data_IF_549392172229
#
_entry.id   IF_549392172229
#
_cell.length_a   1.000
_cell.length_b   1.000
_cell.length_c   1.000
_cell.angle_alpha   90.00
_cell.angle_beta   90.00
_cell.angle_gamma   90.00
#
_symmetry.space_group_name_H-M   'P 1'
#
loop_
_entity.id
_entity.type
_entity.pdbx_description
1 polymer ?
#
# COMPACT_ATOMS: atom_id res chain seq x y z
N UNK A 1 -19.36 -25.25 -22.81
CA UNK A 1 -18.82 -26.85 -22.70
C UNK A 1 -17.26 -26.49 -22.93
N UNK A 2 -16.59 -25.92 -24.14
CA UNK A 2 -15.39 -24.70 -24.04
C UNK A 2 -14.65 -24.15 -22.74
N UNK A 3 -15.97 -23.28 -22.37
CA UNK A 3 -15.02 -22.53 -21.15
C UNK A 3 -14.56 -23.30 -19.97
N UNK A 4 -15.53 -24.16 -19.69
CA UNK A 4 -15.40 -25.03 -18.75
C UNK A 4 -13.79 -26.24 -18.74
N UNK A 5 -13.82 -26.33 -20.06
CA UNK A 5 -12.52 -27.17 -20.36
C UNK A 5 -11.64 -26.34 -20.04
N UNK A 6 -11.40 -24.75 -20.95
CA UNK A 6 -10.05 -24.65 -20.49
C UNK A 6 -9.89 -23.41 -19.06
N UNK A 7 -10.93 -23.91 -18.62
CA UNK A 7 -10.77 -23.17 -16.93
C UNK A 7 -10.34 -24.40 -16.41
N UNK A 8 -10.05 -25.76 -17.05
CA UNK A 8 -10.35 -27.28 -16.40
C UNK A 8 -8.41 -27.23 -16.36
N UNK A 9 -8.10 -26.67 -17.56
CA UNK A 9 -6.69 -27.06 -18.48
C UNK A 9 -5.64 -25.97 -17.80
N UNK A 10 -6.61 -24.41 -17.44
CA UNK A 10 -5.47 -23.37 -16.94
C UNK A 10 -5.68 -23.81 -15.35
N UNK A 11 -6.50 -24.25 -14.96
CA UNK A 11 -6.04 -24.90 -13.10
C UNK A 11 -5.82 -25.76 -12.66
N UNK A 12 -5.43 -26.71 -14.15
CA UNK A 12 -4.34 -27.99 -14.03
C UNK A 12 -3.16 -27.90 -12.73
N UNK A 13 -2.36 -26.71 -13.32
CA UNK A 13 -1.15 -26.68 -13.24
C UNK A 13 -0.93 -26.85 -11.26
N UNK A 14 0.08 -27.27 -10.41
CA UNK A 14 -0.19 -27.24 -9.03
C UNK A 14 0.61 -25.88 -8.56
N UNK A 15 1.03 -25.21 -9.42
CA UNK A 15 1.08 -23.85 -9.00
C UNK A 15 -0.11 -22.91 -9.02
N UNK A 16 -0.53 -23.42 -10.03
CA UNK A 16 -2.24 -22.63 -9.67
C UNK A 16 -2.70 -22.34 -9.00
N UNK A 17 -3.14 -23.75 -8.41
CA UNK A 17 -3.65 -24.37 -7.59
C UNK A 17 -3.16 -23.83 -6.03
N UNK A 18 -2.06 -23.88 -5.82
CA UNK A 18 -1.02 -23.15 -4.87
C UNK A 18 -1.19 -21.92 -4.80
N UNK A 19 -1.31 -21.16 -6.00
CA UNK A 19 -1.55 -19.33 -6.14
C UNK A 19 -3.10 -19.54 -5.44
N UNK A 20 -3.68 -19.94 -5.96
CA UNK A 20 -5.58 -20.26 -5.59
C UNK A 20 -5.57 -20.42 -4.18
N UNK A 21 -4.97 -21.55 -3.35
CA UNK A 21 -5.31 -21.57 -2.12
C UNK A 21 -4.76 -20.09 -1.48
N UNK A 22 -3.31 -19.65 -1.82
CA UNK A 22 -2.57 -18.31 -1.00
C UNK A 22 -3.37 -17.67 -0.86
N UNK A 23 -3.81 -17.27 -2.22
CA UNK A 23 -4.83 -16.23 -2.30
C UNK A 23 -6.23 -16.08 -1.46
N UNK A 24 -6.86 -17.93 -1.73
CA UNK A 24 -8.04 -17.62 -0.70
C UNK A 24 -7.79 -17.95 0.97
N UNK A 25 -6.81 -17.91 1.08
CA UNK A 25 -6.45 -17.62 2.68
C UNK A 25 -6.38 -15.89 2.65
N UNK A 26 -5.20 -15.06 2.19
CA UNK A 26 -5.52 -13.56 2.21
C UNK A 26 -6.76 -13.00 2.07
N UNK A 27 -7.52 -13.22 1.05
CA UNK A 27 -9.41 -12.80 1.06
C UNK A 27 -9.76 -13.24 2.15
N UNK A 28 -9.83 -14.22 2.88
CA UNK A 28 -10.52 -15.15 3.75
C UNK A 28 -9.97 -14.43 5.16
N UNK A 29 -8.89 -14.10 5.15
CA UNK A 29 -8.33 -13.10 6.58
C UNK A 29 -8.24 -11.69 6.67
N UNK A 30 -8.46 -10.96 5.48
CA UNK A 30 -8.46 -9.76 5.19
C UNK A 30 -10.30 -8.84 4.67
N UNK A 31 -10.81 -9.81 4.07
CA UNK A 31 -12.15 -9.61 3.41
C UNK A 31 -12.19 -8.32 2.89
N UNK A 32 -11.35 -8.12 2.45
CA UNK A 32 -11.00 -6.50 1.76
C UNK A 32 -12.29 -5.83 1.11
N UNK A 33 -12.69 -4.77 2.23
CA UNK A 33 -13.57 -3.50 1.92
C UNK A 33 -13.09 -2.31 0.79
N UNK A 34 -13.40 -1.50 1.03
CA UNK A 34 -13.34 -0.27 0.25
C UNK A 34 -12.05 0.83 0.76
N UNK A 35 -12.13 0.50 2.20
CA UNK A 35 -11.01 1.46 3.00
C UNK A 35 -9.64 0.95 2.95
N UNK A 36 -9.55 -0.81 2.95
CA UNK A 36 -8.39 -1.65 2.76
C UNK A 36 -8.22 -0.69 1.49
N UNK A 37 -8.72 -1.35 0.59
CA UNK A 37 -8.58 -0.64 -0.90
C UNK A 37 -7.86 0.81 -1.18
N UNK A 38 -8.39 1.46 -0.10
CA UNK A 38 -7.87 2.66 -0.94
C UNK A 38 -6.71 3.15 -0.14
N UNK A 39 -6.14 1.86 0.89
CA UNK A 39 -4.75 2.45 1.33
C UNK A 39 -3.73 1.43 0.57
N UNK A 40 -4.23 0.33 0.07
CA UNK A 40 -3.09 -0.40 -0.68
C UNK A 40 -3.19 0.34 -2.11
N UNK A 41 -4.37 1.20 -2.96
CA UNK A 41 -3.79 1.97 -3.55
C UNK A 41 -2.98 3.07 -3.50
N UNK A 42 -2.49 3.32 -2.32
CA UNK A 42 -2.25 4.83 -1.69
C UNK A 42 -0.44 4.10 -1.68
N UNK A 43 -0.52 2.77 -1.13
CA UNK A 43 0.78 2.13 -1.29
C UNK A 43 1.40 2.44 -2.54
N UNK A 44 0.71 1.52 -3.65
CA UNK A 44 0.75 1.46 -4.75
C UNK A 44 1.67 2.99 -5.75
N UNK A 45 0.61 4.24 -4.96
CA UNK A 45 1.05 5.44 -5.69
C UNK A 45 2.18 6.14 -4.99
N UNK A 46 2.47 5.73 -3.43
CA UNK A 46 3.77 5.96 -2.70
C UNK A 46 4.72 5.28 -4.13
N UNK A 47 4.89 3.70 -4.17
CA UNK A 47 5.93 3.35 -4.83
C UNK A 47 6.14 4.16 -6.16
N UNK A 48 5.21 4.01 -7.15
CA UNK A 48 4.87 4.90 -8.05
C UNK A 48 6.17 5.99 -7.92
N UNK A 49 5.53 7.12 -7.66
CA UNK A 49 5.66 8.74 -7.00
C UNK A 49 7.05 8.62 -6.73
N UNK A 50 7.87 7.17 -5.90
CA UNK A 50 9.13 7.74 -5.38
C UNK A 50 9.89 7.22 -6.66
N UNK A 51 9.87 6.21 -7.83
CA UNK A 51 10.07 5.95 -8.58
C UNK A 51 10.16 7.50 -9.86
N UNK A 52 9.05 8.26 -9.94
CA UNK A 52 9.21 9.33 -10.56
C UNK A 52 10.24 10.08 -10.04
N UNK A 53 10.15 10.40 -8.79
CA UNK A 53 11.05 11.05 -8.09
C UNK A 53 12.41 11.42 -8.65
N UNK A 54 12.89 9.55 -7.98
CA UNK A 54 14.41 9.13 -8.03
C UNK A 54 14.53 9.56 -9.62
N UNK A 55 13.70 8.78 -10.59
CA UNK A 55 14.01 9.53 -12.32
C UNK A 55 14.21 11.12 -12.27
N UNK A 56 13.35 11.83 -12.21
CA UNK A 56 13.48 13.04 -12.20
C UNK A 56 14.60 13.81 -11.82
N UNK A 57 15.63 13.24 -10.57
CA UNK A 57 16.61 13.79 -10.04
C UNK A 57 17.83 13.48 -10.84
N UNK A 58 17.79 12.06 -11.56
CA UNK A 58 18.88 11.38 -11.94
C UNK A 58 18.89 11.58 -14.10
N UNK A 59 17.61 12.79 -14.32
CA UNK A 59 17.71 12.85 -15.44
C UNK A 59 17.49 12.04 -16.66
N UNK A 60 16.53 10.80 -16.00
CA UNK A 60 15.85 9.91 -16.87
C UNK A 60 15.70 8.43 -16.10
N UNK A 61 14.35 7.35 -15.97
CA UNK A 61 14.25 6.45 -15.73
C UNK A 61 15.26 5.60 -15.59
N UNK A 62 15.86 5.54 -17.43
CA UNK A 62 16.99 4.60 -17.80
C UNK A 62 18.15 4.40 -16.92
N UNK A 63 18.59 5.85 -16.60
CA UNK A 63 19.59 6.49 -15.93
C UNK A 63 19.64 5.74 -14.53
N UNK A 64 18.58 5.86 -13.77
CA UNK A 64 18.49 5.48 -12.83
C UNK A 64 18.38 4.41 -12.23
N UNK A 65 17.62 3.20 -13.01
CA UNK A 65 17.86 1.85 -13.32
C UNK A 65 19.39 1.16 -13.16
N UNK A 66 20.42 1.61 -14.29
CA UNK A 66 21.74 1.14 -14.54
C UNK A 66 22.18 1.58 -13.69
N UNK A 67 22.16 2.73 -12.55
CA UNK A 67 23.09 3.40 -11.48
C UNK A 67 22.55 2.48 -10.71
N UNK A 68 22.09 1.33 -10.31
CA UNK A 68 21.38 0.73 -8.95
C UNK A 68 20.54 1.12 -8.23
N UNK A 69 20.34 2.62 -8.11
CA UNK A 69 19.82 3.13 -6.86
C UNK A 69 18.56 2.91 -6.70
N UNK A 70 17.86 2.49 -7.76
CA UNK A 70 16.56 1.61 -7.18
C UNK A 70 16.42 0.34 -6.53
N UNK A 71 17.33 -0.12 -6.47
CA UNK A 71 18.25 -1.22 -6.04
C UNK A 71 19.31 -1.37 -4.68
N UNK A 72 18.75 -0.34 -3.73
CA UNK A 72 19.46 0.38 -2.33
C UNK A 72 18.89 -0.61 -1.34
N UNK A 73 19.44 -2.00 -1.08
CA UNK A 73 19.13 -3.01 0.26
C UNK A 73 18.22 -1.94 1.01
N UNK A 74 18.47 -1.17 1.68
CA UNK A 74 18.16 -0.31 2.71
C UNK A 74 16.49 0.48 2.09
N UNK A 75 15.72 0.64 0.87
CA UNK A 75 15.36 0.84 0.36
C UNK A 75 13.95 -0.32 -0.37
N UNK A 76 14.53 -0.77 -0.12
CA UNK A 76 13.85 -2.27 -0.65
C UNK A 76 13.51 -3.04 0.83
N UNK A 77 14.31 -2.88 1.72
CA UNK A 77 14.15 -3.31 3.85
C UNK A 77 12.30 -2.57 4.34
N UNK A 78 12.87 -1.49 3.97
CA UNK A 78 12.02 -0.46 4.41
C UNK A 78 10.49 -0.57 3.89
N UNK A 79 10.76 -0.54 2.02
CA UNK A 79 9.49 -1.08 1.85
C UNK A 79 8.69 -2.34 2.15
N UNK A 80 9.27 -3.37 2.44
CA UNK A 80 9.03 -4.91 2.57
C UNK A 80 8.64 -4.85 4.14
N UNK A 81 9.49 -3.67 5.06
CA UNK A 81 8.56 -3.63 6.30
C UNK A 81 7.43 -2.83 6.65
N UNK A 82 7.26 -2.11 5.54
CA UNK A 82 6.15 -1.44 5.46
C UNK A 82 4.71 -2.40 5.23
N UNK A 83 5.26 -2.66 3.60
CA UNK A 83 3.76 -3.99 3.72
C UNK A 83 3.85 -4.59 4.86
N UNK A 84 4.52 -5.80 4.96
CA UNK A 84 3.95 -6.35 6.01
C UNK A 84 3.49 -6.09 7.26
N UNK A 85 3.94 -4.62 7.97
CA UNK A 85 3.06 -4.06 8.74
C UNK A 85 1.82 -3.51 8.57
N UNK A 86 1.15 -3.21 7.09
CA UNK A 86 0.64 -2.49 6.51
C UNK A 86 -0.85 -3.87 6.00
N UNK A 87 0.22 -5.06 5.81
CA UNK A 87 -1.26 -6.24 6.12
C UNK A 87 -1.14 -6.64 7.06
N UNK A 88 -0.39 -6.81 8.20
CA UNK A 88 -0.69 -7.02 9.39
C UNK A 88 -2.07 -6.45 10.17
N UNK A 89 -1.97 -5.22 10.03
CA UNK A 89 -2.69 -4.41 10.62
C UNK A 89 -4.03 -4.22 9.95
N UNK A 90 -4.08 -4.58 8.09
CA UNK A 90 -5.45 -4.58 7.69
C UNK A 90 -5.83 -5.88 8.10
N UNK A 91 -5.34 -7.06 8.66
CA UNK A 91 -5.60 -8.45 9.31
C UNK A 91 -6.65 -7.72 10.31
N UNK A 92 -6.16 -6.95 10.78
CA UNK A 92 -6.74 -7.39 12.63
C UNK A 92 -7.73 -6.09 12.58
N UNK A 93 -7.39 -5.16 11.40
CA UNK A 93 -8.95 -4.01 11.01
C UNK A 93 -9.67 -5.08 10.39
N UNK A 94 -9.40 -6.43 9.68
CA UNK A 94 -10.77 -7.21 9.76
C UNK A 94 -11.19 -7.85 10.73
N UNK A 95 -10.52 -8.77 11.24
CA UNK A 95 -10.77 -9.73 12.82
C UNK A 95 -11.25 -8.34 13.76
N UNK A 96 -10.90 -7.21 14.02
CA UNK A 96 -11.81 -6.45 15.17
C UNK A 96 -13.33 -6.90 14.64
N UNK A 97 -14.09 -6.81 13.79
CA UNK A 97 -15.66 -7.00 13.33
C UNK A 97 -16.02 -8.47 14.36
N UNK A 98 -15.12 -9.60 14.63
CA UNK A 98 -15.48 -10.36 15.41
C UNK A 98 -15.67 -10.70 16.56
N UNK A 99 -14.85 -9.23 17.02
CA UNK A 99 -14.51 -9.32 19.08
C UNK A 99 -14.66 -8.00 18.95
N UNK A 100 -15.31 -7.23 18.01
CA UNK A 100 -15.76 -5.76 18.68
C UNK A 100 -17.38 -5.97 19.21
N UNK A 101 -17.63 -6.22 20.05
CA UNK A 101 -18.86 -6.20 20.76
C UNK A 101 -19.85 -5.47 19.93
N UNK A 102 -19.70 -4.84 19.49
CA UNK A 102 -20.80 -3.69 18.44
C UNK A 102 -19.88 -3.23 17.48
N UNK A 103 -20.70 -3.01 16.07
CA UNK A 103 -20.27 -2.58 14.87
C UNK A 103 -19.86 -0.81 14.65
N UNK A 104 -20.49 -0.20 15.59
CA UNK A 104 -19.89 1.25 15.95
C UNK A 104 -18.24 1.30 16.16
N UNK A 105 -17.51 0.23 17.23
CA UNK A 105 -16.43 0.50 17.57
C UNK A 105 -15.74 -0.20 16.70
N UNK A 106 -16.31 -1.40 15.18
CA UNK A 106 -15.23 -1.76 14.61
C UNK A 106 -14.90 -0.78 13.51
N UNK A 107 -16.08 -0.36 13.06
CA UNK A 107 -16.11 0.69 11.92
C UNK A 107 -15.06 2.04 12.20
N UNK A 108 -15.01 2.44 13.56
CA UNK A 108 -14.43 3.68 14.53
C UNK A 108 -12.81 2.99 13.97
N UNK A 109 -12.51 1.66 14.64
CA UNK A 109 -11.06 1.23 14.80
C UNK A 109 -10.96 1.32 13.23
N UNK A 110 -11.47 0.38 12.30
CA UNK A 110 -10.85 0.72 10.81
C UNK A 110 -10.83 2.22 10.11
N UNK A 111 -11.68 2.95 10.94
CA UNK A 111 -11.70 4.38 10.21
C UNK A 111 -10.13 4.88 10.76
N UNK A 112 -9.67 4.98 12.30
CA UNK A 112 -8.89 5.21 12.70
C UNK A 112 -7.33 4.84 12.03
N UNK A 113 -7.29 3.47 11.88
CA UNK A 113 -6.05 2.66 11.44
C UNK A 113 -6.14 2.96 10.06
N UNK A 114 -6.74 2.70 9.05
CA UNK A 114 -6.70 3.14 7.61
C UNK A 114 -6.66 4.55 7.47
N UNK A 115 -7.48 5.43 7.85
CA UNK A 115 -7.26 6.87 7.85
C UNK A 115 -6.13 7.30 7.87
N UNK A 116 -5.06 6.86 9.39
CA UNK A 116 -3.73 6.88 9.44
C UNK A 116 -2.63 6.53 8.39
N UNK A 117 -3.18 5.19 8.03
CA UNK A 117 -1.89 4.52 7.00
C UNK A 117 -2.25 5.33 5.54
N UNK A 118 -3.25 5.91 4.99
CA UNK A 118 -3.66 6.61 4.23
C UNK A 118 -3.30 7.77 4.23
N UNK A 119 -2.86 9.06 5.52
CA UNK A 119 -2.62 10.04 5.37
C UNK A 119 -0.90 10.39 5.82
N UNK A 120 -0.43 9.00 6.05
CA UNK A 120 1.02 8.34 6.18
C UNK A 120 1.69 8.44 4.78
N UNK A 121 0.96 7.67 3.83
CA UNK A 121 0.95 7.29 2.30
C UNK A 121 0.75 8.55 1.58
N UNK A 122 0.30 9.66 1.78
CA UNK A 122 -0.43 10.55 1.00
C UNK A 122 0.71 11.90 1.29
N UNK A 123 1.31 11.64 2.60
CA UNK A 123 2.41 12.47 3.21
C UNK A 123 3.26 12.19 1.88
N UNK A 124 3.93 10.92 1.89
CA UNK A 124 5.22 10.30 1.41
C UNK A 124 4.72 10.55 -0.24
N UNK A 125 4.34 10.41 -0.67
CA UNK A 125 3.44 11.09 -2.54
C UNK A 125 3.68 12.35 -2.50
N UNK A 126 3.25 13.18 -1.58
CA UNK A 126 3.40 14.77 -2.35
C UNK A 126 5.03 15.22 -1.88
N UNK A 127 5.62 14.16 -0.73
CA UNK A 127 6.96 14.21 -1.00
C UNK A 127 7.92 13.88 -1.93
N UNK A 128 7.48 12.62 -2.31
CA UNK A 128 8.20 12.40 -3.87
C UNK A 128 8.05 13.53 -5.01
N UNK A 129 6.67 13.90 -4.90
CA UNK A 129 6.10 14.99 -6.14
C UNK A 129 6.55 16.42 -6.04
N UNK A 130 7.07 16.88 -5.02
CA UNK A 130 7.93 17.99 -4.40
C UNK A 130 9.18 17.91 -5.26
N UNK A 131 9.58 16.34 -4.72
CA UNK A 131 10.73 16.15 -5.09
C UNK A 131 11.29 16.02 -6.72
N UNK A 132 10.23 15.22 -7.30
CA UNK A 132 10.34 15.41 -8.32
C UNK A 132 9.99 16.45 -9.38
N UNK A 133 10.00 17.48 -8.74
CA UNK A 133 10.00 19.11 -9.18
C UNK A 133 8.78 19.95 -9.47
N UNK A 134 7.04 19.49 -8.45
CA UNK A 134 6.21 19.80 -8.44
C UNK A 134 6.34 20.87 -6.99
N UNK A 135 6.97 21.96 -6.83
CA UNK A 135 7.15 23.04 -5.66
C UNK A 135 5.66 23.47 -5.43
N UNK A 136 5.15 23.66 -6.08
CA UNK A 136 3.42 24.09 -5.52
C UNK A 136 2.97 23.19 -4.83
N UNK A 137 3.17 22.13 -4.09
CA UNK A 137 2.65 20.82 -3.84
C UNK A 137 3.68 21.33 -2.03
N UNK A 138 4.29 22.06 -1.94
CA UNK A 138 5.17 22.52 -0.64
C UNK A 138 4.06 22.60 0.46
N UNK A 139 3.31 24.12 0.11
CA UNK A 139 2.35 23.98 1.19
C UNK A 139 1.35 23.31 1.67
N UNK A 140 1.06 22.63 0.41
CA UNK A 140 0.18 21.42 1.18
C UNK A 140 0.97 20.39 2.37
N UNK A 141 1.80 19.72 1.76
CA UNK A 141 2.56 19.06 2.27
C UNK A 141 3.26 19.63 3.64
N UNK A 142 3.15 20.83 3.97
CA UNK A 142 4.09 21.73 4.86
C UNK A 142 2.65 21.62 6.06
N UNK A 143 1.61 21.90 5.90
CA UNK A 143 0.14 22.03 6.00
C UNK A 143 -0.14 20.35 6.73
N UNK A 144 -0.11 19.43 6.15
CA UNK A 144 -0.14 18.07 6.63
C UNK A 144 0.85 17.30 7.83
N UNK A 145 1.72 17.73 7.34
CA UNK A 145 3.39 17.31 8.66
C UNK A 145 2.79 18.49 9.41
N UNK A 146 2.79 19.72 9.47
CA UNK A 146 1.93 20.27 11.03
C UNK A 146 0.69 19.59 11.50
N UNK A 147 -0.20 19.08 11.06
CA UNK A 147 -1.13 18.59 11.35
C UNK A 147 -0.76 17.44 11.86
N UNK A 148 -0.33 16.27 11.50
CA UNK A 148 0.47 14.91 11.93
C UNK A 148 0.96 14.94 12.98
N UNK A 149 2.03 16.19 13.26
CA UNK A 149 2.80 16.38 14.65
C UNK A 149 1.96 16.98 15.87
N UNK A 150 0.88 17.62 15.71
CA UNK A 150 -0.14 18.66 16.60
C UNK A 150 -1.08 16.86 17.09
N UNK A 151 -1.24 15.73 16.59
CA UNK A 151 -1.65 14.36 17.14
C UNK A 151 -0.79 13.78 17.61
N UNK A 152 0.50 13.61 17.71
CA UNK A 152 1.62 12.78 18.43
C UNK A 152 2.27 13.90 19.92
N UNK A 153 1.53 14.86 20.05
CA UNK A 153 1.99 15.83 21.27
C UNK A 153 0.86 15.43 22.10
#
# INVERSE_FOLDING_TARGET
>A
MQLFESLRETLRPPTIRLLGLVWSIIYYLVEPDAAFLAVWIAVMLDLVSKLVAISAQKGGFMVALTAGEISSKKAFRGTFIKLVAYFTLGVLCAQVEHVAGTEVVAVMSKTLVYGFLFTVESISILENLVAAGLPNLAPLLAQLRRAARREAE
#
